data_IF_825886384045
#
_entry.id   IF_825886384045
#
_cell.length_a   1.000
_cell.length_b   1.000
_cell.length_c   1.000
_cell.angle_alpha   90.00
_cell.angle_beta   90.00
_cell.angle_gamma   90.00
#
_symmetry.space_group_name_H-M   'P 1'
#
loop_
_entity.id
_entity.type
_entity.pdbx_description
1 polymer ?
#
# COMPACT_ATOMS: atom_id res chain seq x y z
N UNK A 1 -25.39 -0.50 -1.63
CA UNK A 1 -25.38 -1.61 -0.15
C UNK A 1 -26.55 -1.31 0.67
N UNK A 2 -27.57 -1.54 1.09
CA UNK A 2 -28.37 -1.73 1.95
C UNK A 2 -28.16 -0.70 2.96
N UNK A 3 -27.04 -1.45 3.39
CA UNK A 3 -25.80 -0.54 4.21
C UNK A 3 -25.38 0.65 4.27
N UNK A 4 -25.27 1.61 3.05
CA UNK A 4 -25.14 2.84 2.65
C UNK A 4 -25.57 3.94 3.07
N UNK A 5 -27.52 3.69 3.06
CA UNK A 5 -28.35 4.54 3.46
C UNK A 5 -28.88 4.06 5.07
N UNK A 6 -28.54 3.45 5.42
CA UNK A 6 -28.77 3.34 7.20
C UNK A 6 -27.98 3.65 8.08
N UNK A 7 -28.23 4.28 9.28
CA UNK A 7 -27.65 5.04 9.99
C UNK A 7 -28.67 4.98 11.30
N UNK A 8 -28.44 4.43 12.39
CA UNK A 8 -28.94 3.86 13.46
C UNK A 8 -29.03 5.25 14.34
N UNK A 9 -29.22 6.40 14.37
CA UNK A 9 -29.71 7.77 14.47
C UNK A 9 -30.56 8.41 13.98
N UNK A 10 -31.32 7.41 12.61
CA UNK A 10 -32.50 8.11 12.27
C UNK A 10 -33.53 7.21 12.13
N UNK A 11 -33.67 5.92 11.99
CA UNK A 11 -35.06 4.82 12.46
C UNK A 11 -34.36 3.32 12.49
N UNK A 12 -35.21 2.65 13.20
CA UNK A 12 -34.51 1.25 13.42
C UNK A 12 -34.72 0.34 12.26
N UNK A 13 -33.41 -0.45 12.70
CA UNK A 13 -33.23 -1.27 11.59
C UNK A 13 -34.38 -2.13 10.34
N UNK A 14 -35.62 -2.92 11.62
CA UNK A 14 -36.68 -3.44 10.82
C UNK A 14 -37.56 -2.53 10.08
N UNK A 15 -37.57 -1.12 10.34
CA UNK A 15 -38.40 -0.03 10.25
C UNK A 15 -37.94 0.30 9.03
N UNK A 16 -36.71 0.02 8.74
CA UNK A 16 -35.71 0.27 7.51
C UNK A 16 -36.24 -0.45 6.78
N UNK A 17 -35.83 -1.85 7.26
CA UNK A 17 -36.19 -2.26 6.18
C UNK A 17 -37.57 -2.65 5.33
N UNK A 18 -38.37 -2.59 6.07
CA UNK A 18 -39.99 -1.98 5.49
C UNK A 18 -39.96 -1.24 4.50
N UNK A 19 -39.29 -0.13 5.11
CA UNK A 19 -39.06 1.39 4.13
C UNK A 19 -39.01 0.70 3.08
N UNK A 20 -37.70 -0.32 2.63
CA UNK A 20 -36.94 -0.37 1.55
C UNK A 20 -37.31 -1.55 0.94
N UNK A 21 -38.05 -2.24 1.25
CA UNK A 21 -39.49 -3.98 0.52
C UNK A 21 -39.45 -3.83 -0.99
N UNK A 22 -39.73 -2.22 -1.63
CA UNK A 22 -39.80 -2.54 -2.62
C UNK A 22 -38.55 -2.48 -3.81
N UNK A 23 -37.59 -1.83 -3.13
CA UNK A 23 -36.28 -2.19 -3.72
C UNK A 23 -35.79 -3.31 -4.10
N UNK A 24 -35.84 -4.48 -3.04
CA UNK A 24 -35.87 -6.07 -2.89
C UNK A 24 -36.19 -6.55 -4.05
N UNK A 25 -36.30 -6.82 -5.05
CA UNK A 25 -36.73 -7.85 -6.24
C UNK A 25 -36.00 -9.16 -5.68
N UNK A 26 -37.00 -9.47 -4.65
CA UNK A 26 -35.99 -11.09 -4.55
C UNK A 26 -37.39 -11.95 -3.93
N UNK A 27 -36.77 -13.65 -4.38
CA UNK A 27 -38.08 -14.68 -3.78
C UNK A 27 -38.03 -14.27 -2.21
N UNK A 28 -39.07 -14.85 -1.85
CA UNK A 28 -39.79 -14.24 -0.13
C UNK A 28 -38.42 -15.14 0.77
N UNK A 29 -38.06 -16.22 0.14
CA UNK A 29 -37.10 -17.18 0.85
C UNK A 29 -35.73 -16.26 0.82
N UNK A 30 -35.06 -15.94 -0.53
CA UNK A 30 -34.11 -15.04 -0.18
C UNK A 30 -34.17 -13.89 0.57
N UNK A 31 -35.31 -13.02 0.27
CA UNK A 31 -35.59 -11.82 1.51
C UNK A 31 -35.39 -12.05 2.77
N UNK A 32 -36.05 -13.18 3.21
CA UNK A 32 -35.76 -13.87 4.77
C UNK A 32 -33.90 -13.88 5.02
N UNK A 33 -33.27 -14.55 4.25
CA UNK A 33 -32.07 -14.70 4.43
C UNK A 33 -31.11 -13.18 4.19
N UNK A 34 -31.39 -12.45 3.71
CA UNK A 34 -31.00 -10.92 3.33
C UNK A 34 -31.45 -10.38 4.76
N UNK A 35 -32.48 -10.37 5.21
CA UNK A 35 -32.90 -9.46 6.15
C UNK A 35 -32.32 -9.88 7.39
N UNK A 36 -32.06 -11.39 7.54
CA UNK A 36 -31.24 -12.03 9.19
C UNK A 36 -29.91 -11.45 8.70
N UNK A 37 -29.24 -11.69 7.59
CA UNK A 37 -27.86 -11.01 7.66
C UNK A 37 -27.67 -9.74 7.68
N UNK A 38 -28.48 -8.77 6.90
CA UNK A 38 -28.32 -7.54 7.29
C UNK A 38 -28.45 -7.24 9.19
N UNK A 39 -29.69 -7.67 10.06
CA UNK A 39 -29.75 -7.47 11.26
C UNK A 39 -28.63 -8.05 11.72
N UNK A 40 -28.11 -9.05 11.49
CA UNK A 40 -26.67 -9.33 12.05
C UNK A 40 -25.53 -8.32 12.08
N UNK A 41 -25.55 -7.86 10.73
CA UNK A 41 -24.32 -6.58 10.72
C UNK A 41 -24.72 -5.84 11.13
N UNK A 42 -25.50 -5.41 11.33
CA UNK A 42 -26.08 -4.08 11.98
C UNK A 42 -26.18 -4.50 13.94
N UNK A 43 -26.24 -5.76 14.25
CA UNK A 43 -26.33 -6.11 15.63
C UNK A 43 -24.53 -5.85 15.51
N UNK A 44 -23.93 -6.18 15.14
CA UNK A 44 -22.63 -6.70 15.28
C UNK A 44 -21.14 -5.35 14.29
N UNK A 45 -22.10 -4.46 13.92
CA UNK A 45 -21.62 -3.13 13.32
C UNK A 45 -20.62 -2.46 14.33
N UNK A 46 -20.03 -2.45 15.74
CA UNK A 46 -19.31 -1.92 15.92
C UNK A 46 -17.74 -2.69 15.98
N UNK A 47 -18.34 -3.96 16.51
CA UNK A 47 -17.40 -4.91 16.22
C UNK A 47 -16.50 -5.21 14.93
N UNK A 48 -16.95 -4.99 13.65
CA UNK A 48 -16.77 -4.94 12.24
C UNK A 48 -16.47 -3.76 11.61
N UNK A 49 -16.45 -2.84 12.26
CA UNK A 49 -16.05 -1.60 12.16
C UNK A 49 -14.49 -1.50 13.00
N UNK A 50 -14.31 -2.05 13.87
CA UNK A 50 -12.65 -1.83 13.95
C UNK A 50 -12.09 -2.78 13.59
N UNK A 51 -12.66 -4.21 13.05
CA UNK A 51 -12.27 -4.77 12.27
C UNK A 51 -11.57 -4.59 11.25
N UNK A 52 -12.19 -3.44 10.50
CA UNK A 52 -12.07 -3.09 9.30
C UNK A 52 -10.98 -2.18 9.18
N UNK A 53 -11.26 -1.35 10.38
CA UNK A 53 -9.77 -0.37 10.67
C UNK A 53 -8.56 -0.98 10.78
N UNK A 54 -8.50 -2.37 11.36
CA UNK A 54 -7.28 -2.98 11.55
C UNK A 54 -7.22 -2.96 10.45
N UNK A 55 -8.14 -3.65 9.17
CA UNK A 55 -7.50 -3.93 7.68
C UNK A 55 -7.10 -2.73 7.45
N UNK A 56 -7.75 -1.69 7.55
CA UNK A 56 -7.13 -0.07 6.59
C UNK A 56 -5.62 0.23 7.37
N UNK A 57 -5.07 0.02 8.81
CA UNK A 57 -4.26 0.55 9.02
C UNK A 57 -2.91 -0.69 8.95
N UNK A 58 -3.55 -2.39 8.65
CA UNK A 58 -2.53 -2.87 8.15
C UNK A 58 -2.23 -3.45 6.70
N UNK A 59 -3.51 -3.39 6.14
CA UNK A 59 -3.59 -3.86 4.77
C UNK A 59 -3.47 -2.93 3.45
N UNK A 60 -3.12 -1.73 3.71
CA UNK A 60 -2.34 -0.60 2.82
C UNK A 60 -3.58 0.03 2.34
N UNK A 61 -5.07 -0.42 2.64
CA UNK A 61 -6.04 -0.03 1.56
C UNK A 61 -6.12 1.78 2.07
N UNK A 62 -5.76 2.89 0.85
CA UNK A 62 -6.24 4.44 1.10
C UNK A 62 -7.56 4.60 1.05
N UNK A 63 -8.47 3.97 0.43
CA UNK A 63 -9.70 4.34 0.17
C UNK A 63 -10.86 4.18 1.32
N UNK A 64 -11.33 5.44 1.89
CA UNK A 64 -12.72 4.82 2.98
C UNK A 64 -13.94 4.89 1.85
N UNK A 65 -14.03 5.04 1.33
CA UNK A 65 -15.56 5.06 0.27
C UNK A 65 -16.26 3.72 0.42
N UNK A 66 -15.47 2.52 0.33
CA UNK A 66 -15.51 1.30 0.77
C UNK A 66 -16.61 0.33 1.75
N UNK A 67 -16.31 1.52 2.76
CA UNK A 67 -16.24 1.10 3.95
C UNK A 67 -17.25 -0.42 4.66
N UNK A 68 -18.74 0.33 4.04
CA UNK A 68 -19.81 -0.74 4.02
C UNK A 68 -19.54 -2.07 3.17
N UNK A 69 -19.16 -2.08 2.33
CA UNK A 69 -18.83 -3.37 1.41
C UNK A 69 -18.09 -4.08 1.99
N UNK A 70 -16.71 -3.41 3.01
CA UNK A 70 -15.55 -3.97 3.34
C UNK A 70 -16.34 -4.87 4.65
N UNK A 71 -17.17 -4.36 5.19
CA UNK A 71 -17.61 -4.45 6.49
C UNK A 71 -18.50 -6.10 6.30
N UNK A 72 -19.22 -5.77 5.34
CA UNK A 72 -19.78 -6.93 5.01
C UNK A 72 -19.52 -7.90 4.27
N UNK A 73 -18.00 -8.11 3.71
CA UNK A 73 -17.03 -8.69 3.40
C UNK A 73 -16.51 -9.73 4.98
N UNK A 74 -15.90 -8.87 5.64
CA UNK A 74 -15.62 -9.30 7.09
C UNK A 74 -16.52 -10.27 7.60
N UNK A 75 -17.87 -9.65 7.40
CA UNK A 75 -19.07 -10.05 8.43
C UNK A 75 -19.08 -11.75 7.80
N UNK A 76 -19.34 -11.93 6.00
CA UNK A 76 -19.28 -13.06 5.20
C UNK A 76 -18.48 -14.24 5.53
N UNK A 77 -17.17 -13.45 6.17
CA UNK A 77 -15.91 -14.11 6.36
C UNK A 77 -16.18 -14.82 7.39
N UNK A 78 -16.00 -14.00 8.88
CA UNK A 78 -15.68 -14.26 9.67
C UNK A 78 -17.40 -15.20 10.39
N UNK A 79 -18.24 -15.09 9.54
CA UNK A 79 -19.85 -15.72 10.45
C UNK A 79 -20.35 -16.65 9.93
N UNK A 80 -20.06 -16.20 8.04
CA UNK A 80 -21.18 -17.18 6.95
C UNK A 80 -20.27 -17.91 6.27
N UNK A 81 -19.10 -17.71 5.81
CA UNK A 81 -18.03 -18.64 5.39
C UNK A 81 -18.12 -20.33 5.85
N UNK A 82 -18.70 -20.86 5.25
CA UNK A 82 -18.32 -22.92 5.11
C UNK A 82 -18.42 -23.19 4.20
N UNK A 83 -17.91 -24.62 4.06
CA UNK A 83 -17.58 -25.39 2.83
C UNK A 83 -18.92 -25.45 1.67
N UNK A 84 -19.73 -25.43 2.25
CA UNK A 84 -21.28 -25.55 1.52
C UNK A 84 -21.13 -24.19 0.41
N UNK A 85 -20.77 -23.05 1.37
CA UNK A 85 -21.00 -21.32 0.61
C UNK A 85 -19.77 -20.93 -0.28
N UNK A 86 -18.64 -21.66 -0.36
CA UNK A 86 -17.43 -21.73 -1.02
C UNK A 86 -17.70 -20.58 -2.30
N UNK A 87 -18.36 -21.64 -3.09
CA UNK A 87 -18.51 -21.22 -4.61
C UNK A 87 -19.16 -19.95 -4.63
N UNK A 88 -20.20 -19.49 -3.75
CA UNK A 88 -20.91 -18.12 -3.61
C UNK A 88 -20.22 -17.04 -2.86
N UNK A 89 -19.24 -17.43 -1.74
CA UNK A 89 -18.09 -16.43 -1.60
C UNK A 89 -16.97 -15.92 -2.45
N UNK A 90 -16.51 -16.87 -3.48
CA UNK A 90 -15.62 -16.90 -4.48
C UNK A 90 -16.47 -15.91 -5.82
N UNK A 91 -17.42 -16.48 -6.06
CA UNK A 91 -18.56 -15.35 -6.96
C UNK A 91 -18.71 -14.02 -6.58
N UNK A 92 -18.66 -13.65 -4.90
CA UNK A 92 -18.86 -12.19 -4.38
C UNK A 92 -17.16 -11.49 -4.51
N UNK A 93 -16.47 -12.38 -4.25
CA UNK A 93 -14.97 -11.75 -4.44
C UNK A 93 -14.47 -11.60 -5.58
N UNK A 94 -15.43 -12.05 -7.10
CA UNK A 94 -15.04 -11.47 -8.24
C UNK A 94 -15.57 -10.63 -8.86
N UNK A 95 -17.15 -9.79 -8.42
CA UNK A 95 -17.36 -8.70 -8.06
C UNK A 95 -16.65 -7.62 -7.55
N UNK A 96 -15.79 -7.95 -6.62
CA UNK A 96 -15.00 -6.97 -6.55
C UNK A 96 -13.74 -6.81 -7.38
N UNK A 97 -12.70 -5.83 -7.16
CA UNK A 97 -11.51 -5.93 -8.24
C UNK A 97 -10.62 -7.12 -7.39
N UNK A 98 -9.95 -7.72 -8.42
CA UNK A 98 -9.29 -8.86 -8.10
C UNK A 98 -7.68 -8.18 -6.99
N UNK A 99 -7.40 -7.07 -7.71
CA UNK A 99 -6.40 -7.30 -6.56
C UNK A 99 -7.05 -6.89 -4.70
N UNK A 100 -7.80 -6.32 -4.69
CA UNK A 100 -8.41 -5.62 -3.48
C UNK A 100 -8.92 -7.02 -2.67
N UNK A 101 -9.49 -7.84 -3.51
CA UNK A 101 -10.20 -9.59 -3.08
C UNK A 101 -8.89 -9.88 -2.55
N UNK A 102 -7.72 -10.53 -3.18
CA UNK A 102 -6.84 -10.68 -2.76
C UNK A 102 -5.97 -9.96 -2.00
N UNK A 103 -5.81 -8.63 -1.33
CA UNK A 103 -5.25 -8.26 -0.58
C UNK A 103 -6.13 -8.58 0.66
N UNK A 104 -7.31 -8.86 0.66
CA UNK A 104 -8.31 -9.02 1.69
C UNK A 104 -8.17 -10.61 2.33
N UNK A 105 -7.93 -11.41 1.36
CA UNK A 105 -7.35 -12.83 1.62
C UNK A 105 -6.42 -13.00 2.49
N UNK A 106 -5.42 -12.10 1.81
CA UNK A 106 -3.94 -12.29 2.48
C UNK A 106 -3.66 -11.44 4.17
N UNK A 107 -5.10 -10.86 4.18
CA UNK A 107 -4.88 -10.61 5.54
C UNK A 107 -5.63 -11.26 6.50
N UNK A 108 -6.89 -12.04 5.91
CA UNK A 108 -7.71 -13.05 7.08
C UNK A 108 -6.84 -14.63 6.88
N UNK A 109 -5.47 -14.71 6.38
CA UNK A 109 -4.34 -15.90 6.05
C UNK A 109 -3.54 -15.03 7.12
N UNK A 110 -3.28 -14.28 7.56
CA UNK A 110 -2.38 -14.06 8.47
C UNK A 110 -2.20 -15.15 9.96
N UNK A 111 -1.01 -15.37 10.36
CA UNK A 111 -0.73 -15.65 12.13
C UNK A 111 -1.48 -15.19 12.68
N UNK A 112 -1.27 -13.70 12.99
CA UNK A 112 -1.85 -13.06 14.03
C UNK A 112 -3.52 -12.49 13.98
N UNK A 113 -3.93 -12.77 12.84
CA UNK A 113 -5.70 -12.76 12.46
C UNK A 113 -6.63 -13.16 13.96
N UNK A 114 -6.08 -14.50 14.37
CA UNK A 114 -7.41 -14.89 15.51
C UNK A 114 -6.87 -14.09 16.69
N UNK A 115 -5.77 -13.68 17.36
CA UNK A 115 -5.28 -12.85 18.37
C UNK A 115 -6.05 -11.43 18.39
N UNK A 116 -6.01 -10.90 16.75
CA UNK A 116 -6.37 -9.40 16.74
C UNK A 116 -7.73 -9.73 16.55
N UNK A 117 -8.85 -11.21 16.12
CA UNK A 117 -10.43 -11.24 15.87
C UNK A 117 -10.40 -11.43 17.33
N UNK A 118 -9.57 -11.64 18.23
CA UNK A 118 -10.05 -12.52 19.85
C UNK A 118 -10.13 -10.83 20.60
N UNK A 119 -8.83 -10.25 20.32
CA UNK A 119 -8.74 -9.06 21.30
C UNK A 119 -9.98 -8.13 20.82
N UNK A 120 -10.20 -7.62 19.50
CA UNK A 120 -11.01 -7.01 18.81
C UNK A 120 -12.85 -7.47 19.55
N UNK A 121 -12.56 -8.85 19.39
CA UNK A 121 -14.03 -9.49 19.64
C UNK A 121 -14.68 -9.42 21.33
N UNK A 122 -13.53 -9.46 22.34
CA UNK A 122 -13.75 -9.33 23.39
C UNK A 122 -14.06 -7.69 24.02
N UNK A 123 -13.85 -6.66 22.72
CA UNK A 123 -14.36 -5.43 23.83
C UNK A 123 -15.92 -5.58 22.98
N UNK A 124 -16.33 -6.37 22.78
CA UNK A 124 -18.04 -6.04 22.45
C UNK A 124 -18.46 -7.34 22.96
N UNK A 125 -17.80 -8.70 22.78
CA UNK A 125 -19.28 -10.35 23.32
C UNK A 125 -18.13 -10.71 24.45
N UNK A 126 -18.32 -11.71 25.32
CA UNK A 126 -18.63 -12.27 26.13
C UNK A 126 -17.14 -13.45 25.25
N UNK A 127 -16.28 -13.57 26.33
CA UNK A 127 -15.44 -14.70 25.68
C UNK A 127 -15.69 -15.75 25.83
N UNK A 128 -16.14 -16.65 25.88
CA UNK A 128 -17.23 -17.82 25.33
C UNK A 128 -17.16 -17.76 24.31
N UNK A 129 -18.45 -16.75 23.87
CA UNK A 129 -19.19 -16.21 22.67
C UNK A 129 -18.15 -16.32 21.72
N UNK A 130 -17.17 -15.38 21.59
CA UNK A 130 -16.08 -14.84 20.87
C UNK A 130 -15.29 -16.54 20.51
N UNK A 131 -14.92 -17.24 21.21
CA UNK A 131 -14.21 -18.11 20.77
C UNK A 131 -15.03 -19.72 20.22
N UNK A 132 -16.45 -19.49 20.64
CA UNK A 132 -17.37 -20.83 19.83
C UNK A 132 -17.21 -20.14 18.67
N UNK A 133 -18.24 -18.70 18.11
CA UNK A 133 -18.72 -18.45 17.09
C UNK A 133 -17.77 -17.45 16.11
N UNK A 134 -16.72 -16.82 16.80
CA UNK A 134 -16.00 -16.11 15.56
C UNK A 134 -14.57 -16.65 15.85
N UNK A 135 -13.26 -17.02 16.68
CA UNK A 135 -12.43 -17.91 16.49
C UNK A 135 -12.42 -19.15 15.89
N UNK A 136 -13.49 -20.35 16.72
CA UNK A 136 -13.83 -21.54 16.11
C UNK A 136 -14.13 -21.66 14.71
N UNK A 137 -14.93 -21.03 13.81
CA UNK A 137 -15.47 -21.03 12.62
C UNK A 137 -14.21 -20.51 11.47
N UNK A 138 -13.55 -19.47 12.54
CA UNK A 138 -12.16 -19.01 11.64
C UNK A 138 -10.91 -20.29 11.48
N UNK A 139 -11.08 -20.92 12.69
CA UNK A 139 -10.04 -22.03 12.28
C UNK A 139 -10.70 -23.50 11.37
N UNK A 140 -11.62 -23.60 11.55
CA UNK A 140 -12.58 -24.05 10.41
C UNK A 140 -11.94 -24.18 9.17
N UNK A 141 -12.23 -22.96 8.86
CA UNK A 141 -12.97 -22.25 7.70
C UNK A 141 -10.89 -21.79 7.10
N UNK A 142 -10.14 -22.21 8.20
CA UNK A 142 -8.71 -21.71 7.47
C UNK A 142 -8.03 -22.24 6.29
N UNK A 143 -8.57 -23.84 6.09
CA UNK A 143 -8.17 -24.40 4.68
C UNK A 143 -9.01 -23.70 3.84
N UNK A 144 -9.82 -23.38 3.87
CA UNK A 144 -10.94 -22.48 2.43
C UNK A 144 -10.24 -21.48 2.14
N UNK A 145 -9.69 -20.66 3.08
CA UNK A 145 -9.31 -19.43 3.19
C UNK A 145 -7.82 -19.67 2.09
N UNK A 146 -7.19 -20.66 2.54
CA UNK A 146 -6.11 -20.54 1.52
C UNK A 146 -6.01 -21.07 0.52
N UNK A 147 -6.78 -22.33 -0.01
CA UNK A 147 -7.07 -22.82 -1.18
C UNK A 147 -7.73 -21.66 -2.31
N UNK A 148 -8.77 -20.48 -1.46
CA UNK A 148 -9.31 -19.40 -2.37
C UNK A 148 -8.02 -18.03 -2.45
N UNK A 149 -6.99 -18.14 -1.67
CA UNK A 149 -6.20 -16.90 -1.73
C UNK A 149 -5.06 -17.88 -3.06
N UNK A 150 -5.05 -19.46 -3.16
CA UNK A 150 -4.23 -19.86 -4.31
C UNK A 150 -5.06 -19.30 -5.46
N UNK A 151 -5.92 -19.44 -5.53
CA UNK A 151 -7.01 -19.64 -6.80
C UNK A 151 -6.99 -18.01 -7.33
N UNK A 152 -7.01 -17.17 -6.55
CA UNK A 152 -7.14 -15.92 -6.73
C UNK A 152 -5.59 -15.37 -6.75
N UNK A 153 -4.42 -15.83 -6.57
CA UNK A 153 -3.11 -15.70 -7.01
C UNK A 153 -2.87 -15.78 -8.19
N UNK A 154 -3.50 -17.66 -8.48
CA UNK A 154 -2.98 -18.03 -9.53
C UNK A 154 -3.94 -17.41 -10.66
N UNK A 155 -4.75 -16.86 -10.85
CA UNK A 155 -5.64 -15.82 -11.67
C UNK A 155 -4.77 -14.19 -12.00
N UNK A 156 -4.23 -14.14 -10.70
CA UNK A 156 -3.71 -12.93 -10.79
C UNK A 156 -2.33 -12.99 -11.79
N UNK A 157 -1.89 -14.65 -11.70
CA UNK A 157 -0.51 -14.60 -12.75
C UNK A 157 -0.90 -14.72 -14.11
N UNK A 158 -2.28 -15.78 -14.10
CA UNK A 158 -1.93 -15.56 -15.74
C UNK A 158 -2.47 -14.47 -16.47
N UNK A 159 -3.27 -13.24 -15.44
CA UNK A 159 -3.18 -12.35 -16.40
C UNK A 159 -2.46 -11.53 -16.21
N UNK A 160 -1.01 -11.94 -15.82
CA UNK A 160 0.04 -11.19 -16.08
C UNK A 160 1.04 -11.25 -17.23
N UNK A 161 0.93 -12.57 -17.60
CA UNK A 161 1.19 -13.65 -18.60
C UNK A 161 0.39 -12.77 -20.16
N UNK A 162 -0.68 -12.28 -19.92
CA UNK A 162 -1.43 -11.92 -21.74
C UNK A 162 -0.93 -10.22 -21.67
N UNK A 163 -0.02 -9.97 -20.65
CA UNK A 163 0.56 -8.46 -20.90
C UNK A 163 2.08 -8.97 -21.49
N UNK A 164 1.84 -8.96 -22.42
CA UNK A 164 2.91 -9.08 -23.52
C UNK A 164 2.90 -7.86 -23.92
N UNK A 165 3.57 -6.70 -23.58
CA UNK A 165 3.84 -5.12 -24.04
C UNK A 165 4.23 -6.01 -25.28
N UNK A 166 3.16 -5.01 -25.95
CA UNK A 166 3.70 -4.90 -27.73
C UNK A 166 5.72 -4.64 -27.98
N UNK A 167 6.13 -5.21 -28.56
CA UNK A 167 7.49 -5.22 -29.01
C UNK A 167 7.53 -3.31 -29.49
N UNK A 168 8.62 -3.24 -28.76
CA UNK A 168 8.80 -1.26 -29.41
C UNK A 168 9.36 -1.80 -30.82
N UNK A 169 8.74 -1.47 -31.65
CA UNK A 169 9.17 -1.42 -33.14
C UNK A 169 9.72 -0.49 -33.12
N UNK A 170 11.30 -0.65 -33.68
CA UNK A 170 11.98 0.23 -33.44
C UNK A 170 11.71 1.43 -34.73
N UNK A 171 11.18 2.68 -34.34
CA UNK A 171 10.43 3.96 -35.56
C UNK A 171 12.44 4.46 -35.61
N UNK A 172 12.61 4.20 -37.25
CA UNK A 172 13.76 5.20 -37.71
C UNK A 172 13.73 6.54 -36.82
N UNK A 173 14.74 6.83 -36.20
CA UNK A 173 15.10 8.59 -35.87
C UNK A 173 14.40 8.97 -36.98
N UNK A 174 13.64 10.42 -36.67
CA UNK A 174 13.45 11.33 -38.03
C UNK A 174 14.35 11.99 -38.14
N UNK A 175 15.63 11.56 -38.93
CA UNK A 175 16.76 12.13 -39.29
C UNK A 175 16.71 13.89 -39.67
N UNK A 176 15.73 14.46 -40.03
CA UNK A 176 15.22 15.91 -40.32
C UNK A 176 15.34 16.56 -39.35
N UNK A 177 16.52 16.88 -38.19
CA UNK A 177 16.79 17.85 -37.37
C UNK A 177 17.15 19.16 -38.09
N UNK A 178 16.31 19.41 -38.36
CA UNK A 178 16.51 21.11 -38.68
C UNK A 178 17.31 21.86 -37.43
N UNK A 179 18.91 21.68 -37.82
CA UNK A 179 19.79 22.58 -37.19
C UNK A 179 19.35 24.16 -37.31
N UNK A 180 18.54 24.20 -36.27
CA UNK A 180 18.61 25.73 -35.60
C UNK A 180 19.47 26.54 -35.28
N UNK A 181 20.55 27.92 -36.04
CA UNK A 181 21.34 27.83 -35.25
C UNK A 181 21.28 28.31 -34.23
N UNK A 182 22.32 28.47 -33.47
CA UNK A 182 21.99 28.91 -31.60
C UNK A 182 21.62 30.55 -32.05
N UNK A 183 20.95 31.24 -31.24
CA UNK A 183 20.70 32.75 -31.40
C UNK A 183 22.07 33.06 -31.31
N UNK A 184 21.78 34.46 -32.28
CA UNK A 184 23.21 35.20 -32.19
C UNK A 184 23.61 36.13 -30.53
N UNK A 185 24.70 35.85 -29.96
CA UNK A 185 25.49 36.59 -28.58
C UNK A 185 24.31 37.91 -28.63
N UNK A 186 23.60 38.20 -27.17
CA UNK A 186 23.24 39.22 -26.60
C UNK A 186 23.71 40.70 -27.21
N UNK A 187 24.96 41.03 -27.61
CA UNK A 187 25.56 42.01 -27.77
C UNK A 187 25.21 42.47 -29.38
N UNK A 188 24.91 40.98 -30.10
CA UNK A 188 24.87 41.57 -31.58
C UNK A 188 23.68 43.02 -31.86
N UNK A 189 24.35 44.15 -32.76
CA UNK A 189 23.17 45.30 -32.92
C UNK A 189 22.18 44.34 -33.80
N UNK A 190 21.40 43.66 -33.37
CA UNK A 190 20.38 43.63 -34.13
C UNK A 190 19.02 44.84 -34.44
N UNK A 191 19.12 45.50 -35.52
CA UNK A 191 18.15 46.22 -35.80
C UNK A 191 16.42 45.91 -35.70
N UNK A 192 15.68 46.68 -34.19
CA UNK A 192 14.86 45.85 -33.83
C UNK A 192 13.91 46.59 -34.97
N UNK A 193 13.37 45.35 -35.80
CA UNK A 193 12.26 45.14 -36.41
C UNK A 193 11.12 44.95 -35.22
N UNK A 194 10.07 46.23 -35.12
CA UNK A 194 9.13 46.58 -34.63
C UNK A 194 8.10 45.50 -34.53
N UNK A 195 8.17 44.36 -34.27
CA UNK A 195 6.48 43.59 -34.58
C UNK A 195 6.01 44.30 -34.06
N UNK A 196 4.86 44.32 -35.01
CA UNK A 196 3.69 45.06 -35.10
C UNK A 196 2.55 44.35 -33.92
N UNK A 197 1.52 44.94 -32.87
CA UNK A 197 1.12 44.21 -31.47
C UNK A 197 0.68 43.30 -31.77
N UNK A 198 0.42 42.47 -31.60
CA UNK A 198 -0.20 40.61 -31.76
C UNK A 198 -1.55 41.33 -31.31
N UNK A 199 -2.92 41.44 -32.10
CA UNK A 199 -4.14 41.01 -31.64
C UNK A 199 -4.31 40.51 -30.06
N UNK A 200 -4.69 41.46 -29.43
CA UNK A 200 -4.74 40.52 -27.71
C UNK A 200 -6.48 39.66 -28.10
N UNK A 201 -5.95 38.04 -27.54
CA UNK A 201 -7.09 37.29 -27.50
C UNK A 201 -8.12 37.82 -26.86
N UNK A 202 -9.01 36.97 -27.94
CA UNK A 202 -10.77 37.75 -27.51
C UNK A 202 -10.90 36.60 -26.20
N UNK A 203 -10.24 35.98 -25.62
CA UNK A 203 -9.89 35.27 -23.85
C UNK A 203 -9.44 36.31 -23.11
N UNK A 204 -8.93 37.05 -23.15
CA UNK A 204 -9.00 38.08 -22.58
C UNK A 204 -10.15 39.08 -22.12
N UNK A 205 -11.44 39.24 -22.89
CA UNK A 205 -12.02 40.13 -22.37
C UNK A 205 -13.45 38.78 -22.04
N UNK A 206 -13.30 37.95 -21.89
CA UNK A 206 -14.06 37.18 -21.35
C UNK A 206 -13.66 36.80 -20.01
N UNK A 207 -15.20 36.73 -18.89
CA UNK A 207 -15.02 36.70 -17.74
C UNK A 207 -14.32 35.64 -17.35
N UNK A 208 -13.42 35.61 -16.20
CA UNK A 208 -12.81 34.06 -15.82
C UNK A 208 -13.81 33.51 -15.54
N UNK A 209 -13.38 32.05 -15.80
CA UNK A 209 -14.68 30.79 -15.66
C UNK A 209 -14.40 30.49 -13.77
N UNK A 210 -13.32 31.29 -13.23
CA UNK A 210 -13.47 31.26 -11.66
C UNK A 210 -14.68 31.89 -11.61
N UNK A 211 -14.98 33.02 -11.59
CA UNK A 211 -15.91 33.91 -11.33
C UNK A 211 -17.57 33.36 -11.22
N UNK A 212 -18.02 32.56 -12.26
CA UNK A 212 -18.93 31.65 -12.80
C UNK A 212 -18.68 30.53 -11.91
N UNK A 213 -18.14 29.87 -11.53
CA UNK A 213 -17.77 28.85 -10.18
C UNK A 213 -17.85 29.40 -8.88
N UNK A 214 -17.19 30.11 -8.63
CA UNK A 214 -17.82 31.60 -7.19
C UNK A 214 -19.43 31.55 -6.87
N UNK A 215 -19.80 31.97 -7.88
CA UNK A 215 -21.34 32.26 -7.67
C UNK A 215 -21.86 30.97 -7.57
N UNK A 216 -21.79 30.01 -8.17
CA UNK A 216 -22.58 28.85 -8.15
C UNK A 216 -22.15 28.08 -6.56
N UNK A 217 -21.12 28.62 -6.31
CA UNK A 217 -20.74 27.87 -4.52
C UNK A 217 -21.07 29.28 -3.80
N UNK A 218 -21.76 30.32 -4.37
CA UNK A 218 -22.47 31.07 -3.23
C UNK A 218 -24.02 30.43 -3.18
N UNK A 219 -24.83 30.42 -4.36
CA UNK A 219 -25.76 30.21 -4.52
C UNK A 219 -25.76 28.57 -3.80
N UNK A 220 -25.08 27.75 -3.87
CA UNK A 220 -25.21 26.45 -2.86
C UNK A 220 -24.91 27.07 -1.36
N UNK A 221 -23.73 27.21 -1.24
CA UNK A 221 -23.65 28.10 0.67
C UNK A 221 -25.10 28.84 1.22
N UNK A 222 -25.68 29.22 0.05
CA UNK A 222 -26.80 30.39 0.62
C UNK A 222 -28.13 29.01 0.57
N UNK A 223 -28.26 28.23 -0.01
CA UNK A 223 -29.14 26.66 0.39
C UNK A 223 -28.74 26.25 1.68
N UNK A 224 -27.80 26.18 1.19
CA UNK A 224 -27.62 24.91 2.47
C UNK A 224 -27.56 26.25 4.07
N UNK A 225 -27.12 27.13 4.05
CA UNK A 225 -27.26 28.20 5.03
C UNK A 225 -28.84 28.50 5.19
N UNK A 226 -29.94 28.65 4.52
CA UNK A 226 -31.56 28.37 4.63
C UNK A 226 -31.96 27.18 5.11
N UNK A 227 -31.40 25.92 4.59
CA UNK A 227 -31.85 24.65 5.11
C UNK A 227 -31.31 24.51 6.43
N UNK A 228 -30.50 24.95 7.05
CA UNK A 228 -29.85 25.09 8.21
C UNK A 228 -30.40 25.53 9.16
N UNK A 229 -30.98 26.63 8.51
CA UNK A 229 -32.03 27.78 9.68
C UNK A 229 -33.18 27.41 9.29
N UNK A 230 -33.73 26.58 8.61
CA UNK A 230 -35.37 25.93 8.80
C UNK A 230 -35.39 25.56 9.34
N UNK A 231 -34.16 23.84 9.30
CA UNK A 231 -34.30 23.09 10.27
C UNK A 231 -33.93 23.35 11.99
N UNK A 232 -33.39 24.28 12.06
CA UNK A 232 -32.83 24.80 13.32
C UNK A 232 -34.56 25.89 13.76
N UNK A 233 -34.99 25.98 13.14
CA UNK A 233 -36.46 27.33 13.83
C UNK A 233 -37.18 26.06 14.01
N UNK A 234 -37.50 24.72 12.97
CA UNK A 234 -38.62 23.97 13.41
C UNK A 234 -38.20 23.05 14.44
N UNK A 235 -36.42 22.82 14.91
CA UNK A 235 -36.31 22.46 16.46
C UNK A 235 -36.80 23.43 17.24
N UNK A 236 -36.62 24.25 16.92
CA UNK A 236 -36.80 25.80 18.47
C UNK A 236 -38.33 25.73 18.47
N UNK A 237 -39.09 25.32 16.86
CA UNK A 237 -41.10 25.59 17.28
C UNK A 237 -41.39 24.48 17.94
N UNK A 238 -40.61 23.61 17.85
CA UNK A 238 -40.55 21.76 18.39
C UNK A 238 -40.43 21.97 20.12
N UNK A 239 -40.17 23.11 20.32
CA UNK A 239 -39.47 23.33 21.98
C UNK A 239 -40.33 24.17 22.80
N UNK A 240 -40.77 24.88 21.58
CA UNK A 240 -41.80 26.20 22.07
C UNK A 240 -43.16 25.99 22.12
N UNK A 241 -43.39 24.99 21.79
CA UNK A 241 -45.31 24.14 21.68
C UNK A 241 -45.41 23.57 22.91
N UNK A 242 -44.01 23.11 23.81
CA UNK A 242 -43.84 22.54 25.02
C UNK A 242 -44.24 23.40 26.14
N UNK A 243 -43.94 24.63 25.96
CA UNK A 243 -44.20 25.34 27.21
C UNK A 243 -45.51 25.41 27.46
N UNK A 244 -46.45 25.52 26.44
CA UNK A 244 -48.36 25.98 27.15
C UNK A 244 -48.66 24.83 27.86
N UNK A 245 -48.09 23.95 27.92
CA UNK A 245 -48.84 22.68 28.99
C UNK A 245 -48.04 22.20 29.78
N UNK A 246 -47.68 23.43 30.68
CA UNK A 246 -47.31 23.19 32.24
C UNK A 246 -48.27 23.72 33.53
N UNK A 247 -49.19 22.69 33.37
CA UNK A 247 -50.10 22.69 34.54
C UNK A 247 -49.21 22.14 36.12
N UNK A 248 -49.07 22.83 36.88
CA UNK A 248 -48.68 22.28 38.66
C UNK A 248 -48.62 21.16 38.36
N UNK A 249 -47.34 19.99 38.34
CA UNK A 249 -47.21 19.29 38.87
C UNK A 249 -46.18 19.34 40.24
N UNK A 250 -46.27 19.18 41.63
CA UNK A 250 -45.34 19.37 42.60
C UNK A 250 -44.32 18.53 42.57
N UNK A 251 -43.45 19.19 42.56
CA UNK A 251 -41.70 18.43 42.93
C UNK A 251 -41.81 17.64 42.99
N UNK A 252 -41.87 16.41 43.08
CA UNK A 252 -41.09 14.84 44.23
C UNK A 252 -39.65 15.00 43.47
N UNK A 253 -38.59 15.26 44.14
CA UNK A 253 -37.35 15.02 43.59
C UNK A 253 -36.63 13.89 43.44
N UNK A 254 -36.87 12.95 42.47
CA UNK A 254 -36.37 12.14 42.20
C UNK A 254 -35.05 12.25 41.57
N UNK A 255 -33.80 12.20 41.75
CA UNK A 255 -32.62 12.77 41.62
C UNK A 255 -32.39 10.89 40.73
N UNK A 256 -31.78 10.74 38.97
CA UNK A 256 -31.42 10.27 38.35
C UNK A 256 -30.77 10.57 37.29
N UNK A 257 -29.53 11.70 37.83
CA UNK A 257 -28.35 11.94 36.90
C UNK A 257 -28.00 10.68 36.36
N UNK A 258 -27.49 10.86 34.94
CA UNK A 258 -26.22 9.82 34.59
C UNK A 258 -25.36 9.85 35.03
N UNK A 259 -24.55 8.88 35.98
CA UNK A 259 -24.05 8.95 36.85
C UNK A 259 -22.59 8.06 35.58
N UNK A 260 -21.56 9.15 35.52
CA UNK A 260 -20.29 8.66 34.96
C UNK A 260 -20.48 6.87 34.84
N UNK A 261 -19.65 6.41 34.34
CA UNK A 261 -19.63 4.81 34.91
C UNK A 261 -18.14 4.35 35.57
N UNK A 262 -19.01 3.93 36.65
CA UNK A 262 -17.64 4.04 38.02
C UNK A 262 -16.37 3.30 37.56
N UNK A 263 -15.35 4.17 37.28
CA UNK A 263 -13.78 3.84 37.70
C UNK A 263 -13.46 2.46 37.81
N UNK A 264 -13.59 2.05 37.25
CA UNK A 264 -12.79 -0.29 37.68
C UNK A 264 -11.62 -0.06 38.87
N UNK A 265 -12.47 -0.20 40.36
CA UNK A 265 -11.83 -0.84 41.34
C UNK A 265 -10.71 -1.56 41.19
N UNK A 266 -9.64 -1.05 40.76
CA UNK A 266 -8.51 -2.16 40.25
C UNK A 266 -8.15 -2.70 42.14
N UNK A 267 -8.82 -4.22 41.68
CA UNK A 267 -8.54 -4.60 43.26
C UNK A 267 -7.14 -5.10 43.10
N UNK A 268 -6.50 -4.17 44.30
CA UNK A 268 -5.43 -4.05 45.08
C UNK A 268 -4.97 -5.65 45.19
N UNK A 269 -4.08 -6.22 45.30
CA UNK A 269 -3.39 -7.54 45.31
C UNK A 269 -2.99 -7.30 46.91
N UNK A 270 -3.68 -7.67 47.70
CA UNK A 270 -3.17 -7.44 49.24
C UNK A 270 -2.25 -8.43 49.29
N UNK A 271 -1.05 -8.11 49.05
CA UNK A 271 0.29 -8.78 48.96
C UNK A 271 0.40 -9.53 50.49
N UNK A 272 0.49 -10.74 50.28
CA UNK A 272 0.19 -11.69 51.36
C UNK A 272 0.82 -11.11 52.95
N UNK A 273 0.55 -11.22 53.73
CA UNK A 273 1.59 -10.66 55.30
C UNK A 273 2.41 -11.65 55.18
N UNK A 274 4.09 -11.08 54.83
CA UNK A 274 5.41 -11.40 55.34
C UNK A 274 5.08 -11.22 56.71
N UNK A 275 5.78 -12.22 57.47
CA UNK A 275 5.89 -11.69 59.03
C UNK A 275 7.06 -10.76 58.81
N UNK A 276 6.90 -9.63 59.28
CA UNK A 276 7.93 -8.43 59.57
C UNK A 276 8.81 -8.79 60.64
N UNK A 277 9.48 -8.88 60.96
CA UNK A 277 10.26 -8.61 62.41
C UNK A 277 10.08 -7.74 63.22
N UNK A 278 9.69 -6.87 64.00
CA UNK A 278 9.03 -5.93 64.80
C UNK A 278 10.67 -5.35 65.79
N UNK A 279 11.38 -5.18 65.02
CA UNK A 279 12.67 -4.95 66.19
C UNK A 279 11.94 -3.28 65.91
N UNK A 280 12.51 -2.94 67.04
CA UNK A 280 12.56 -1.23 67.23
C UNK A 280 12.85 -0.66 65.92
N UNK A 281 13.72 -0.95 64.68
CA UNK A 281 14.24 0.00 63.57
C UNK A 281 13.32 -0.76 62.39
N UNK A 282 12.41 -1.27 62.67
CA UNK A 282 11.52 -1.42 61.51
C UNK A 282 10.43 -0.97 61.92
N UNK A 283 9.97 -0.76 63.65
CA UNK A 283 8.52 0.31 64.21
C UNK A 283 8.97 1.87 63.52
N UNK A 284 9.98 2.07 63.74
CA UNK A 284 10.67 3.34 63.36
C UNK A 284 10.53 3.60 61.69
N UNK A 285 10.88 2.77 60.89
CA UNK A 285 10.32 3.16 59.41
C UNK A 285 8.93 2.89 59.05
N UNK A 286 8.47 2.05 59.88
CA UNK A 286 6.64 2.14 59.43
C UNK A 286 6.34 3.58 60.03
N UNK A 287 6.42 4.04 61.10
CA UNK A 287 5.76 4.72 62.04
C UNK A 287 6.60 6.27 60.96
N UNK A 288 8.04 6.30 60.74
CA UNK A 288 8.50 7.10 59.43
C UNK A 288 7.52 7.31 57.58
N UNK A 289 6.90 6.13 57.45
CA UNK A 289 6.18 6.16 56.08
C UNK A 289 5.02 6.71 56.35
N UNK A 290 4.40 6.00 57.46
CA UNK A 290 2.98 6.66 57.93
C UNK A 290 2.77 7.92 58.40
N UNK A 291 3.52 8.63 59.23
CA UNK A 291 3.83 10.15 59.13
C UNK A 291 3.97 10.66 57.59
N UNK A 292 4.59 9.97 56.80
CA UNK A 292 4.75 10.48 55.38
C UNK A 292 3.37 10.51 54.83
N UNK A 293 3.12 9.63 54.68
CA UNK A 293 1.53 9.26 54.24
C UNK A 293 0.46 9.95 54.51
N UNK A 294 0.30 10.43 55.61
CA UNK A 294 -0.75 11.03 56.32
C UNK A 294 -0.39 12.38 55.69
N UNK A 295 1.12 12.80 56.43
CA UNK A 295 1.22 14.31 55.44
C UNK A 295 1.01 14.49 54.33
N UNK A 296 1.13 13.78 53.29
CA UNK A 296 0.77 13.77 52.13
C UNK A 296 -0.86 13.72 52.00
N UNK A 297 -1.48 13.13 52.78
CA UNK A 297 -2.71 12.66 52.51
C UNK A 297 -3.51 14.39 53.31
N UNK A 298 -2.82 14.60 54.33
CA UNK A 298 -3.25 16.16 54.65
C UNK A 298 -3.16 17.25 53.85
N UNK A 299 -1.87 17.05 53.03
CA UNK A 299 -1.56 17.81 51.68
C UNK A 299 -2.53 17.81 50.78
N UNK A 300 -2.78 16.35 50.49
CA UNK A 300 -4.29 16.53 49.45
C UNK A 300 -5.53 17.02 49.77
N UNK A 301 -5.72 16.98 51.02
CA UNK A 301 -7.20 17.42 51.58
C UNK A 301 -6.89 18.71 51.39
N UNK A 302 -5.96 19.43 52.00
CA UNK A 302 -5.96 20.96 51.99
C UNK A 302 -5.54 21.22 50.70
N UNK A 303 -5.28 20.85 49.39
CA UNK A 303 -5.20 21.14 48.04
C UNK A 303 -6.57 21.13 47.54
N UNK A 304 -6.81 20.34 48.32
CA UNK A 304 -9.11 20.12 47.70
C UNK A 304 -9.73 21.13 48.16
N UNK A 305 -9.29 21.13 49.50
CA UNK A 305 -10.07 22.04 50.83
C UNK A 305 -9.46 23.29 50.05
N UNK A 306 -8.42 23.79 49.11
CA UNK A 306 -7.60 25.01 48.60
C UNK A 306 -8.84 25.57 47.56
N UNK A 307 -9.65 24.81 47.01
CA UNK A 307 -10.74 25.16 46.29
C UNK A 307 -10.02 25.45 44.95
N UNK A 308 -9.39 24.79 44.19
CA UNK A 308 -9.40 24.83 42.35
C UNK A 308 -8.16 24.08 42.03
N UNK A 309 -8.60 23.72 40.82
CA UNK A 309 -7.89 22.83 39.43
C UNK A 309 -7.42 24.75 39.38
N UNK A 310 -5.93 24.66 39.79
CA UNK A 310 -4.76 25.75 40.00
C UNK A 310 -4.96 25.88 38.13
N UNK A 311 -5.53 26.81 37.71
CA UNK A 311 -5.32 27.59 36.51
C UNK A 311 -3.81 27.32 36.05
N UNK A 312 -2.75 28.30 36.85
CA UNK A 312 -1.62 27.86 36.50
C UNK A 312 -0.60 27.06 36.29
N UNK A 313 -1.25 25.72 37.07
CA UNK A 313 -0.65 24.31 36.51
C UNK A 313 -0.72 23.59 35.72
N UNK A 314 -2.22 24.13 35.52
CA UNK A 314 -2.63 23.59 34.18
C UNK A 314 -1.50 24.00 33.05
N UNK A 315 -1.96 25.53 32.90
CA UNK A 315 -1.21 26.57 32.16
C UNK A 315 0.54 25.93 32.00
N UNK A 316 0.98 25.84 33.17
CA UNK A 316 2.64 25.39 32.81
C UNK A 316 2.61 23.71 32.05
N UNK A 317 1.79 22.75 32.73
CA UNK A 317 1.54 21.75 31.75
C UNK A 317 1.74 21.69 30.58
N UNK A 318 0.78 23.03 29.70
CA UNK A 318 0.42 23.18 28.36
C UNK A 318 1.70 23.35 27.78
N UNK A 319 2.06 24.56 28.56
CA UNK A 319 3.65 25.20 28.07
C UNK A 319 4.65 23.90 28.20
N UNK A 320 5.10 23.30 28.54
CA UNK A 320 5.86 22.07 28.41
C UNK A 320 5.59 21.27 27.56
N UNK A 321 4.20 21.11 27.97
CA UNK A 321 3.15 19.89 26.27
C UNK A 321 4.06 20.65 24.65
N UNK A 322 4.13 22.24 24.96
CA UNK A 322 4.15 22.49 23.37
C UNK A 322 5.84 23.09 23.30
N UNK A 323 6.81 22.82 24.70
CA UNK A 323 7.87 23.08 24.71
C UNK A 323 8.51 21.62 23.69
N UNK A 324 7.89 20.69 24.60
CA UNK A 324 8.55 19.09 24.18
C UNK A 324 7.94 18.74 22.77
N UNK A 325 6.97 19.21 22.33
CA UNK A 325 6.53 19.32 21.17
C UNK A 325 7.29 19.37 19.88
N UNK A 326 7.54 21.15 20.44
CA UNK A 326 8.66 21.81 19.62
C UNK A 326 9.78 21.50 19.17
N UNK A 327 10.49 20.94 20.26
CA UNK A 327 12.01 19.86 20.59
C UNK A 327 11.79 19.03 20.12
N UNK A 328 10.71 18.13 19.51
CA UNK A 328 10.94 16.44 18.63
C UNK A 328 10.50 17.39 17.67
N UNK A 329 10.50 18.23 17.07
CA UNK A 329 10.44 18.77 15.61
C UNK A 329 11.48 19.02 14.99
N UNK A 330 12.11 19.64 16.13
CA UNK A 330 13.96 20.27 15.75
C UNK A 330 14.43 18.88 15.64
N UNK A 331 14.15 17.99 16.37
CA UNK A 331 15.22 16.54 16.53
C UNK A 331 14.83 15.94 15.48
N UNK A 332 13.38 16.06 15.06
CA UNK A 332 13.23 15.06 13.75
C UNK A 332 13.56 16.16 12.72
N UNK A 333 13.64 17.20 12.22
CA UNK A 333 14.60 17.74 11.31
C UNK A 333 16.05 17.76 11.61
N UNK A 334 16.68 17.50 12.07
CA UNK A 334 18.11 17.10 12.85
C UNK A 334 18.00 15.64 12.02
N UNK A 335 17.78 14.81 12.31
CA UNK A 335 17.47 13.52 11.92
C UNK A 335 17.15 13.30 10.65
N UNK A 336 16.34 13.87 9.99
CA UNK A 336 15.96 13.82 8.26
C UNK A 336 17.29 14.51 8.02
N UNK A 337 17.73 15.62 8.29
CA UNK A 337 19.30 16.38 7.62
C UNK A 337 20.08 15.58 7.80
N UNK A 338 20.12 14.49 9.09
CA UNK A 338 22.02 13.81 9.07
C UNK A 338 21.58 12.36 7.89
N UNK A 339 20.19 12.22 8.09
CA UNK A 339 20.10 11.01 7.21
C UNK A 339 20.37 11.29 5.60
N UNK A 340 19.57 12.56 5.09
CA UNK A 340 20.18 13.37 4.41
C UNK A 340 21.50 13.02 3.46
N UNK A 341 22.43 13.87 4.47
CA UNK A 341 24.11 13.38 4.66
C UNK A 341 24.68 12.21 3.96
N UNK A 342 24.45 11.32 5.06
CA UNK A 342 24.38 9.76 5.01
C UNK A 342 24.15 8.86 3.66
N UNK A 343 23.06 9.25 3.29
CA UNK A 343 22.92 9.14 1.71
C UNK A 343 23.32 9.05 1.09
N UNK A 344 23.75 10.58 0.90
CA UNK A 344 24.39 11.18 -0.04
C UNK A 344 25.90 10.29 0.06
N UNK A 345 26.91 10.18 1.13
CA UNK A 345 28.33 9.57 1.26
C UNK A 345 27.48 8.18 0.66
N UNK A 346 26.89 7.59 1.66
CA UNK A 346 26.35 6.23 0.73
C UNK A 346 26.56 6.27 -1.14
N UNK A 347 25.78 7.14 -1.23
CA UNK A 347 25.83 6.77 -2.81
C UNK A 347 27.01 7.62 -3.40
N UNK A 348 27.93 8.07 -2.98
CA UNK A 348 29.01 8.40 -3.43
C UNK A 348 30.20 7.00 -3.23
N UNK A 349 30.25 6.66 -2.39
CA UNK A 349 30.69 5.32 -1.91
C UNK A 349 30.34 4.15 -3.02
N UNK A 350 28.70 3.91 -3.15
CA UNK A 350 28.62 3.51 -4.38
C UNK A 350 28.93 3.22 -5.59
N UNK A 351 29.39 4.76 -6.17
CA UNK A 351 29.54 5.28 -7.13
C UNK A 351 30.58 4.48 -7.48
N UNK A 352 31.66 4.82 -6.11
CA UNK A 352 33.03 4.78 -6.27
C UNK A 352 33.50 3.03 -6.95
N UNK A 353 32.98 2.07 -5.97
CA UNK A 353 32.80 0.15 -5.54
C UNK A 353 32.12 -0.31 -7.16
N UNK A 354 31.23 0.60 -8.11
CA UNK A 354 31.07 0.88 -9.40
C UNK A 354 32.02 0.89 -10.33
N UNK A 355 32.91 1.79 -10.27
CA UNK A 355 33.48 2.29 -10.99
C UNK A 355 34.62 1.61 -11.07
N UNK A 356 35.33 1.01 -9.62
CA UNK A 356 36.47 -0.42 -9.20
C UNK A 356 35.93 -1.41 -10.19
N UNK A 357 34.90 -1.70 -9.86
CA UNK A 357 34.51 -3.10 -10.52
C UNK A 357 34.47 -3.22 -12.06
N UNK A 358 33.97 -1.90 -12.83
CA UNK A 358 34.05 -1.88 -13.92
C UNK A 358 35.07 -1.85 -14.29
N UNK A 359 36.71 -1.13 -13.78
CA UNK A 359 37.24 -0.97 -14.29
C UNK A 359 38.17 -2.42 -14.24
N UNK A 360 38.10 -3.24 -12.99
CA UNK A 360 38.57 -4.73 -13.20
C UNK A 360 37.86 -5.83 -14.04
N UNK A 361 36.76 -5.58 -14.21
CA UNK A 361 36.26 -5.90 -15.37
C UNK A 361 36.38 -5.60 -16.97
N UNK A 362 36.68 -4.55 -17.19
CA UNK A 362 37.41 -3.94 -18.24
C UNK A 362 39.06 -4.66 -18.21
N UNK A 363 39.64 -4.84 -17.27
CA UNK A 363 40.72 -4.93 -16.97
C UNK A 363 41.33 -6.77 -17.18
N UNK A 364 40.05 -7.81 -17.13
CA UNK A 364 39.75 -9.00 -17.35
C UNK A 364 39.38 -9.09 -18.65
N UNK A 365 38.48 -8.24 -19.57
CA UNK A 365 38.01 -8.46 -20.75
C UNK A 365 39.12 -8.25 -21.56
N UNK A 366 40.17 -6.93 -21.41
CA UNK A 366 41.28 -6.46 -22.30
C UNK A 366 42.34 -7.91 -21.82
N UNK A 367 42.57 -8.90 -21.13
CA UNK A 367 42.96 -9.71 -20.85
C UNK A 367 42.64 -11.34 -22.32
N UNK A 368 41.35 -11.37 -21.84
CA UNK A 368 40.76 -12.54 -22.55
C UNK A 368 40.57 -11.98 -23.93
N UNK A 369 40.76 -10.95 -24.69
CA UNK A 369 40.84 -10.26 -25.49
C UNK A 369 41.91 -10.43 -26.14
N UNK A 370 43.49 -10.49 -25.70
CA UNK A 370 44.40 -10.57 -26.01
C UNK A 370 44.77 -12.01 -26.00
N UNK A 371 44.55 -13.00 -25.36
CA UNK A 371 44.21 -14.26 -25.57
C UNK A 371 43.91 -15.22 -26.67
N UNK A 372 42.84 -14.30 -27.24
CA UNK A 372 41.56 -14.62 -28.12
C UNK A 372 42.65 -13.92 -29.44
N UNK A 373 42.89 -13.35 -29.40
CA UNK A 373 43.78 -12.37 -30.68
C UNK A 373 45.03 -13.43 -30.67
N UNK A 374 45.71 -13.91 -29.65
CA UNK A 374 47.17 -14.75 -29.94
C UNK A 374 46.10 -16.23 -30.99
N UNK A 375 45.40 -16.83 -29.99
CA UNK A 375 44.71 -17.72 -30.52
C UNK A 375 44.59 -17.93 -31.99
N UNK A 376 44.00 -16.67 -32.23
CA UNK A 376 43.58 -16.42 -33.67
C UNK A 376 45.16 -15.81 -34.84
N UNK A 377 45.46 -15.98 -34.50
CA UNK A 377 47.48 -15.45 -34.74
C UNK A 377 47.76 -17.10 -34.99
N UNK A 378 47.54 -17.68 -34.06
CA UNK A 378 48.85 -18.87 -34.45
C UNK A 378 47.56 -19.95 -35.12
N UNK A 379 46.43 -20.02 -35.05
CA UNK A 379 45.00 -20.65 -36.19
C UNK A 379 45.56 -19.91 -37.58
N UNK A 380 45.99 -18.72 -37.62
CA UNK A 380 46.05 -18.43 -39.10
C UNK A 380 47.32 -19.17 -39.19
N UNK A 381 48.31 -18.64 -39.02
CA UNK A 381 49.96 -19.38 -39.04
C UNK A 381 49.47 -20.83 -39.49
N UNK A 382 48.66 -21.99 -38.40
CA UNK A 382 48.45 -23.60 -39.13
C UNK A 382 48.17 -23.56 -40.48
N UNK A 383 46.85 -21.93 -40.65
CA UNK A 383 46.04 -22.72 -41.71
C UNK A 383 46.83 -22.28 -42.92
N UNK A 384 47.94 -21.18 -42.74
CA UNK A 384 49.27 -20.78 -43.79
C UNK A 384 50.08 -22.07 -44.15
N UNK A 385 50.07 -22.38 -43.43
CA UNK A 385 51.23 -23.67 -43.10
C UNK A 385 50.46 -24.90 -43.93
N UNK A 386 49.23 -25.20 -43.63
CA UNK A 386 48.56 -25.62 -44.79
C UNK A 386 48.32 -25.93 -46.15
N UNK A 387 47.95 -24.72 -46.32
CA UNK A 387 47.91 -24.03 -47.36
C UNK A 387 49.18 -24.09 -48.43
N UNK A 388 50.12 -23.95 -47.75
CA UNK A 388 51.65 -24.43 -48.33
C UNK A 388 52.00 -25.76 -48.85
N UNK A 389 51.57 -26.94 -47.86
CA UNK A 389 51.70 -28.06 -47.69
C UNK A 389 50.94 -28.56 -48.95
N UNK A 390 49.89 -28.00 -48.72
CA UNK A 390 48.83 -28.20 -50.03
C UNK A 390 48.99 -27.67 -51.76
N UNK A 391 49.82 -26.84 -51.53
CA UNK A 391 50.36 -26.21 -52.91
C UNK A 391 51.80 -26.64 -53.05
N UNK A 392 52.58 -27.42 -52.13
CA UNK A 392 53.57 -28.12 -52.75
C UNK A 392 52.88 -30.07 -53.19
N UNK A 393 52.35 -30.31 -52.18
CA UNK A 393 51.54 -31.55 -53.01
C UNK A 393 51.12 -31.42 -54.23
N UNK A 394 50.52 -30.90 -54.63
CA UNK A 394 49.77 -30.00 -56.12
C UNK A 394 51.02 -29.67 -56.71
N UNK A 395 51.87 -28.97 -56.72
CA UNK A 395 53.12 -28.68 -57.60
C UNK A 395 54.17 -30.06 -57.79
N UNK A 396 54.37 -31.24 -56.52
CA UNK A 396 54.62 -32.60 -56.81
C UNK A 396 53.79 -33.32 -58.19
N UNK A 397 52.41 -33.66 -57.86
CA UNK A 397 51.20 -33.75 -58.73
C UNK A 397 51.61 -33.53 -59.70
N UNK A 398 51.66 -32.07 -60.17
CA UNK A 398 51.67 -31.66 -61.48
C UNK A 398 53.27 -32.05 -62.72
N UNK A 399 54.26 -32.53 -61.81
CA UNK A 399 55.62 -32.51 -61.91
C UNK A 399 55.52 -34.03 -62.15
N UNK A 400 54.99 -34.86 -61.48
CA UNK A 400 54.77 -36.27 -61.81
C UNK A 400 54.13 -36.60 -63.31
N UNK A 401 52.77 -35.69 -63.23
CA UNK A 401 52.00 -35.68 -64.56
C UNK A 401 52.57 -35.21 -65.67
N UNK A 402 53.57 -34.10 -65.67
CA UNK A 402 53.79 -33.98 -67.06
C UNK A 402 55.44 -34.73 -67.22
N UNK A 403 56.55 -35.08 -66.57
CA UNK A 403 57.00 -36.62 -66.54
C UNK A 403 56.12 -37.63 -67.20
N UNK A 404 55.06 -38.01 -66.85
CA UNK A 404 54.56 -39.43 -66.73
C UNK A 404 53.82 -39.00 -68.88
N UNK A 405 53.13 -37.59 -68.96
CA UNK A 405 53.14 -37.10 -70.64
C UNK A 405 54.22 -36.95 -71.26
N UNK A 406 55.52 -36.86 -70.45
CA UNK A 406 57.10 -36.83 -71.51
C UNK A 406 56.92 -38.23 -71.97
N UNK A 407 57.26 -38.75 -70.88
CA UNK A 407 57.16 -40.96 -70.92
C UNK A 407 56.44 -40.94 -71.64
N UNK A 408 55.01 -41.11 -71.76
CA UNK A 408 53.92 -41.38 -73.01
C UNK A 408 54.14 -40.62 -74.03
N UNK A 409 54.76 -39.65 -74.49
CA UNK A 409 55.33 -38.96 -75.50
C UNK A 409 57.11 -39.70 -76.49
N UNK A 410 57.83 -40.09 -75.54
CA UNK A 410 58.67 -40.65 -75.98
C UNK A 410 58.49 -42.03 -76.67
N UNK A 411 57.55 -42.64 -75.99
CA UNK A 411 56.97 -44.46 -75.88
C UNK A 411 56.45 -44.22 -77.14
N UNK A 412 55.09 -43.46 -77.61
CA UNK A 412 54.53 -43.59 -78.72
C UNK A 412 55.68 -42.81 -80.42
N UNK A 413 56.33 -42.13 -79.85
CA UNK A 413 57.85 -41.57 -80.67
C UNK A 413 58.94 -42.96 -81.28
N UNK A 414 59.67 -43.63 -80.12
CA UNK A 414 59.73 -44.96 -79.95
C UNK A 414 59.08 -45.98 -80.83
N UNK A 415 57.78 -46.25 -80.49
CA UNK A 415 56.70 -47.38 -81.29
C UNK A 415 57.32 -46.35 -82.53
N UNK A 416 56.50 -45.36 -82.71
CA UNK A 416 56.72 -45.12 -84.14
C UNK A 416 57.45 -44.82 -85.53
N UNK A 417 59.03 -44.86 -84.46
CA UNK A 417 60.16 -45.09 -85.11
C UNK A 417 60.93 -47.02 -85.59
N UNK A 418 59.74 -47.56 -84.50
CA UNK A 418 60.12 -49.20 -84.64
C UNK A 418 59.17 -49.13 -85.70
N UNK A 419 57.94 -49.41 -85.72
CA UNK A 419 56.85 -49.77 -87.21
C UNK A 419 57.38 -48.86 -88.18
N UNK A 420 58.20 -47.86 -88.65
CA UNK A 420 58.81 -47.50 -89.47
C UNK A 420 60.45 -48.29 -89.90
N UNK A 421 60.78 -48.51 -89.07
CA UNK A 421 62.30 -50.02 -89.06
C UNK A 421 61.36 -50.91 -89.63
N UNK A 422 60.42 -51.59 -88.95
CA UNK A 422 59.87 -52.73 -89.79
C UNK A 422 58.88 -52.86 -91.32
N UNK A 423 58.76 -51.72 -91.33
CA UNK A 423 58.19 -51.51 -93.20
C UNK A 423 59.11 -50.73 -94.04
N UNK A 424 60.14 -51.23 -94.01
CA UNK A 424 62.00 -51.23 -94.90
C UNK A 424 61.88 -52.18 -95.19
#
# INVERSE_FOLDING_TARGET
SLLDGYTDANMPALDYLSSNENKILCQEEEYESIVETFLTVVQRRHFLTDVANYFYCLGKRRDRSDQNSLIILIHLTVSVLDSNNKDGMISIFHMEKLKKSLNFLKFFNRRSIEEDLFLAGCQYFEENYVLQNIILNMRENKILLKEMLADFEQKLESTKEETHRKLTIPVSPRLSFNYRSPPPPCNTPLERKLQSPRSVPPSTYFNPKIKNVLKSLQERNREQSLQTLSFANESFSKLSDSVKNVQHHSCSCDKTEPVAPPRRVIKIDIKKDVPIRKNAATILREASRVMKEEEREIQRVNDLMSGAANYMKYEELMEQIRASEQQAQLEELEKKHLQGQLTREEAILARQALLEANKARKAQFDLEKKETEEFLKEMRKNHEEKIKEMIEKTQQIQKNISEKKKNIINEKQKIAQEVTKTSR
#
